data_IF_750296503210
#
_entry.id   IF_750296503210
#
_cell.length_a   1.000
_cell.length_b   1.000
_cell.length_c   1.000
_cell.angle_alpha   90.00
_cell.angle_beta   90.00
_cell.angle_gamma   90.00
#
_symmetry.space_group_name_H-M   'P 1'
#
loop_
_entity.id
_entity.type
_entity.pdbx_description
1 polymer ?
#
# COMPACT_ATOMS: atom_id res chain seq x y z
N UNK A 1 5.50 -13.72 -0.71
CA UNK A 1 4.57 -12.92 -0.06
C UNK A 1 4.75 -11.95 0.58
N UNK A 2 3.62 -10.94 0.32
CA UNK A 2 3.76 -9.93 1.08
C UNK A 2 2.72 -9.88 2.10
N UNK A 3 3.70 -8.90 3.30
CA UNK A 3 2.48 -8.86 4.57
C UNK A 3 2.81 -7.17 4.48
N UNK A 4 1.49 -6.58 5.33
CA UNK A 4 1.16 -5.12 5.91
C UNK A 4 0.86 -5.15 7.19
N UNK A 5 1.83 -4.23 7.86
CA UNK A 5 1.91 -3.55 9.01
C UNK A 5 1.07 -2.58 8.72
N UNK A 6 -0.31 -2.56 9.61
CA UNK A 6 -1.12 -1.52 10.06
C UNK A 6 -0.86 -1.00 11.67
N UNK A 7 0.06 -0.10 11.77
CA UNK A 7 0.65 0.79 12.91
C UNK A 7 -0.34 1.30 13.60
N UNK A 8 -1.69 2.27 12.35
CA UNK A 8 -2.45 3.12 12.78
C UNK A 8 -3.38 3.29 11.66
N UNK A 9 -4.59 2.97 11.70
CA UNK A 9 -5.80 2.51 11.27
C UNK A 9 -7.11 2.68 12.12
N UNK A 10 -8.32 2.01 11.36
CA UNK A 10 -8.90 1.23 11.71
C UNK A 10 -9.02 0.73 12.52
N UNK A 11 -8.30 -0.53 12.17
CA UNK A 11 -7.77 -1.71 12.77
C UNK A 11 -6.35 -1.86 13.03
N UNK A 12 -5.38 -1.72 13.68
CA UNK A 12 -4.05 -2.40 13.67
C UNK A 12 -3.73 -3.63 13.59
N UNK A 13 -2.67 -4.02 13.05
CA UNK A 13 -2.36 -5.54 13.18
C UNK A 13 -1.48 -5.72 11.95
N UNK A 14 -1.62 -7.17 11.65
CA UNK A 14 -0.56 -7.30 10.43
C UNK A 14 -1.29 -8.51 9.67
N UNK A 15 -1.49 -7.64 8.14
CA UNK A 15 -2.66 -8.36 6.84
C UNK A 15 -1.40 -8.70 6.00
N UNK A 16 -2.12 -10.12 5.83
CA UNK A 16 -1.44 -10.62 3.94
C UNK A 16 -1.79 -10.17 2.80
N UNK A 17 -3.07 -9.21 2.76
CA UNK A 17 -3.76 -9.18 1.52
C UNK A 17 -3.79 -7.71 1.83
N UNK A 18 -3.57 -6.80 0.96
CA UNK A 18 -3.54 -5.73 0.47
C UNK A 18 -4.99 -4.95 0.51
N UNK A 19 -5.91 -5.52 0.35
CA UNK A 19 -7.22 -5.30 0.14
C UNK A 19 -8.20 -5.30 1.72
N UNK A 20 -7.34 -6.27 2.33
CA UNK A 20 -7.93 -6.26 3.70
C UNK A 20 -6.77 -4.52 4.21
N UNK A 21 -6.00 -4.19 4.28
CA UNK A 21 -5.28 -3.30 5.07
C UNK A 21 -5.60 -1.82 4.25
N UNK A 22 -6.07 -1.60 3.23
CA UNK A 22 -6.10 -1.01 2.21
C UNK A 22 -7.86 -0.35 3.00
N UNK A 23 -8.77 -1.34 3.60
CA UNK A 23 -9.97 -0.42 3.95
C UNK A 23 -9.57 -0.12 5.20
N UNK A 24 -8.57 -0.07 6.22
CA UNK A 24 -8.45 -0.15 7.48
C UNK A 24 -7.82 1.19 7.40
N UNK A 25 -6.94 1.48 6.69
CA UNK A 25 -6.21 3.23 6.11
C UNK A 25 -6.69 3.70 5.46
N UNK A 26 -7.36 3.91 4.42
CA UNK A 26 -8.39 4.40 3.40
C UNK A 26 -9.58 5.02 3.70
N UNK A 27 -8.91 6.88 4.14
CA UNK A 27 -10.04 7.28 4.90
C UNK A 27 -9.54 7.95 6.35
N UNK A 28 -8.91 7.18 6.89
CA UNK A 28 -8.14 7.78 8.03
C UNK A 28 -7.02 8.28 8.22
N UNK A 29 -7.32 9.69 8.81
CA UNK A 29 -6.46 10.48 9.13
C UNK A 29 -5.28 10.49 9.79
N UNK A 30 -3.67 10.28 9.69
CA UNK A 30 -2.80 9.84 10.24
C UNK A 30 -2.59 8.50 9.94
N UNK A 31 -3.05 7.37 9.10
CA UNK A 31 -2.91 6.29 8.94
C UNK A 31 -1.44 5.75 8.86
N UNK A 32 -0.92 4.73 9.17
CA UNK A 32 0.19 4.65 9.06
C UNK A 32 0.77 3.01 8.74
N UNK A 33 1.01 2.54 7.89
CA UNK A 33 1.59 1.18 7.36
C UNK A 33 2.69 1.16 6.70
N UNK A 34 2.96 -0.34 6.98
CA UNK A 34 4.29 -0.63 6.58
C UNK A 34 4.14 -2.02 5.53
N UNK A 35 5.20 -2.17 4.90
CA UNK A 35 4.55 -3.54 3.77
C UNK A 35 6.61 -3.81 4.08
N UNK A 36 6.30 -5.55 4.37
CA UNK A 36 7.46 -6.41 4.69
C UNK A 36 7.07 -7.58 3.38
N UNK A 37 8.55 -8.16 3.52
CA UNK A 37 8.54 -9.39 2.57
C UNK A 37 7.98 -10.78 3.75
N UNK A 38 8.95 -10.29 5.15
CA UNK A 38 8.76 -11.24 6.23
C UNK A 38 7.62 -11.17 7.59
N UNK A 39 7.18 -12.24 7.53
CA UNK A 39 6.04 -12.26 8.69
C UNK A 39 6.84 -11.77 10.12
N UNK A 40 7.80 -12.30 10.33
CA UNK A 40 8.86 -12.25 11.87
C UNK A 40 9.15 -10.83 11.85
N UNK A 41 9.86 -10.31 11.01
CA UNK A 41 10.12 -8.96 10.58
C UNK A 41 8.40 -7.93 11.23
N UNK A 42 7.74 -8.23 10.15
CA UNK A 42 6.26 -7.83 10.50
C UNK A 42 5.62 -7.44 11.60
N UNK A 43 5.59 -8.63 12.07
CA UNK A 43 5.39 -8.53 13.41
C UNK A 43 6.03 -8.01 14.71
N UNK A 44 7.70 -7.93 14.46
CA UNK A 44 8.37 -7.21 15.57
C UNK A 44 8.78 -5.53 15.12
N UNK A 45 8.56 -5.57 13.56
CA UNK A 45 7.92 -3.97 13.72
C UNK A 45 6.96 -3.57 14.27
N UNK A 46 5.64 -4.52 14.30
CA UNK A 46 4.20 -4.11 14.64
C UNK A 46 4.92 -4.01 16.32
N UNK A 47 4.98 -4.95 16.49
CA UNK A 47 5.24 -4.81 18.61
C UNK A 47 6.38 -3.60 19.09
N UNK A 48 6.92 -3.57 18.35
CA UNK A 48 8.59 -2.31 18.62
C UNK A 48 7.49 -0.94 18.84
N UNK A 49 6.42 -1.07 17.48
CA UNK A 49 6.22 0.66 17.20
C UNK A 49 4.47 1.01 17.47
N UNK A 50 3.59 -0.36 17.99
CA UNK A 50 2.26 0.06 18.01
C UNK A 50 2.07 0.71 19.54
N UNK A 51 3.04 0.69 20.42
CA UNK A 51 2.82 1.45 21.63
C UNK A 51 3.27 2.77 21.15
N UNK A 52 4.23 3.23 20.47
CA UNK A 52 4.41 4.58 20.28
C UNK A 52 3.31 5.51 19.42
N UNK A 53 2.70 6.16 20.14
CA UNK A 53 1.44 7.85 19.78
C UNK A 53 2.11 8.18 19.01
N UNK A 54 3.38 8.55 18.34
CA UNK A 54 4.52 9.42 17.53
C UNK A 54 4.33 8.17 16.23
N UNK A 55 3.03 7.95 15.51
CA UNK A 55 3.39 8.04 14.38
C UNK A 55 3.61 9.07 13.51
N UNK A 56 4.97 9.95 13.17
CA UNK A 56 5.85 10.76 13.00
C UNK A 56 6.64 10.87 12.38
N UNK A 57 6.90 10.66 11.22
CA UNK A 57 7.40 10.87 10.31
C UNK A 57 9.60 10.17 10.27
N UNK A 58 9.28 9.13 10.25
CA UNK A 58 10.76 8.44 9.75
C UNK A 58 10.36 8.28 8.14
N UNK A 59 10.75 8.75 7.44
CA UNK A 59 10.86 8.70 5.72
C UNK A 59 11.77 7.31 5.49
N UNK A 60 11.65 6.23 6.24
CA UNK A 60 12.54 5.67 5.39
C UNK A 60 11.70 4.90 4.15
N UNK A 61 11.84 4.63 3.07
CA UNK A 61 11.52 4.42 1.75
C UNK A 61 11.36 2.75 2.03
N UNK A 62 10.75 1.88 2.89
CA UNK A 62 11.10 1.02 2.63
C UNK A 62 10.55 0.25 1.21
N UNK A 63 11.24 -0.04 0.61
CA UNK A 63 12.14 -0.77 -0.70
C UNK A 63 11.56 -1.87 -0.83
N UNK A 64 10.56 -2.17 -0.65
CA UNK A 64 9.64 -3.33 -0.79
C UNK A 64 8.50 -3.38 -2.02
N UNK A 65 9.35 -3.29 -3.25
CA UNK A 65 8.62 -3.69 -4.33
C UNK A 65 7.44 -3.31 -4.19
N UNK A 66 6.79 -2.01 -5.26
CA UNK A 66 5.74 -1.84 -5.90
C UNK A 66 5.16 -2.42 -6.77
N UNK A 67 4.25 -3.31 -6.86
CA UNK A 67 3.67 -4.03 -8.19
C UNK A 67 2.57 -3.20 -8.37
N UNK A 68 2.27 -2.44 -7.66
CA UNK A 68 0.84 -1.31 -8.19
C UNK A 68 1.51 -0.39 -9.45
N UNK A 69 2.22 0.10 -9.74
CA UNK A 69 2.36 1.07 -10.66
C UNK A 69 2.30 0.26 -12.34
N UNK A 70 2.70 -1.19 -12.38
CA UNK A 70 2.54 -1.92 -13.83
C UNK A 70 1.05 -2.44 -13.89
N UNK A 71 -0.24 -1.97 -13.00
CA UNK A 71 -1.21 -2.98 -13.47
C UNK A 71 -1.94 -1.25 -13.82
N UNK A 72 -1.54 -0.58 -12.73
CA UNK A 72 -2.76 0.65 -13.18
C UNK A 72 -1.87 1.33 -14.40
N UNK A 73 -0.85 1.20 -15.06
CA UNK A 73 -0.46 2.39 -16.24
C UNK A 73 -0.95 1.38 -17.18
N UNK A 74 -0.98 -0.09 -17.16
CA UNK A 74 -1.14 -0.90 -18.66
C UNK A 74 -3.11 -0.41 -18.78
N UNK A 75 -3.91 -0.40 -17.84
CA UNK A 75 -5.35 0.39 -18.14
C UNK A 75 -5.32 1.81 -18.44
N UNK A 76 -4.54 2.49 -18.23
CA UNK A 76 -4.32 3.68 -18.38
C UNK A 76 -3.75 3.78 -20.37
N UNK A 77 -3.00 2.93 -20.44
CA UNK A 77 -2.54 2.98 -21.84
C UNK A 77 -3.51 2.40 -23.00
N UNK A 78 -3.89 1.13 -22.23
CA UNK A 78 -4.84 0.64 -23.51
C UNK A 78 -6.42 1.84 -23.40
N UNK A 79 -6.69 2.50 -22.40
CA UNK A 79 -7.87 3.38 -23.27
C UNK A 79 -7.07 4.53 -23.62
N UNK A 80 -5.97 4.75 -23.67
CA UNK A 80 -5.61 6.08 -24.67
C UNK A 80 -5.29 5.20 -26.16
N UNK A 81 -4.95 4.25 -26.52
CA UNK A 81 -4.60 3.91 -27.63
C UNK A 81 -6.28 3.41 -28.12
N UNK A 82 -6.88 3.02 -27.73
CA UNK A 82 -8.64 3.06 -28.08
C UNK A 82 -9.11 4.80 -28.68
N UNK A 83 -8.87 5.41 -27.81
CA UNK A 83 -9.42 6.79 -28.12
C UNK A 83 -8.58 7.37 -29.10
N UNK A 84 -7.02 7.01 -29.46
CA UNK A 84 -6.66 7.42 -30.70
C UNK A 84 -6.65 7.03 -31.95
N UNK A 85 -7.10 5.29 -31.75
CA UNK A 85 -7.52 4.70 -32.93
C UNK A 85 -8.81 5.45 -33.41
N UNK A 86 -10.30 5.90 -32.29
CA UNK A 86 -11.42 5.84 -32.95
C UNK A 86 -11.32 7.59 -33.11
N UNK A 87 -10.10 8.45 -33.33
CA UNK A 87 -10.37 9.86 -33.64
C UNK A 87 -9.56 9.90 -35.28
N UNK A 88 -9.02 8.50 -35.09
CA UNK A 88 -8.29 8.32 -36.64
C UNK A 88 -9.10 7.89 -37.84
N UNK A 89 -10.19 7.11 -37.37
CA UNK A 89 -11.45 6.91 -38.29
C UNK A 89 -12.62 8.17 -38.00
N UNK A 90 -12.22 9.19 -37.96
CA UNK A 90 -13.91 10.12 -38.13
C UNK A 90 -12.71 11.40 -39.09
#
# INVERSE_FOLDING_TARGET
MSFYVVLKGRKPGVYTSWPECHMQVNGFKGACYFKCQDYEEAMGYFHSNYKDERCGNKGEDVRIGHPSAIIVTLGFLTLLVSILVCISFM
#
